data_IF_621414023427
#
_entry.id   IF_621414023427
#
_cell.length_a   1.000
_cell.length_b   1.000
_cell.length_c   1.000
_cell.angle_alpha   90.00
_cell.angle_beta   90.00
_cell.angle_gamma   90.00
#
_symmetry.space_group_name_H-M   'P 1'
#
loop_
_entity.id
_entity.type
_entity.pdbx_description
1 polymer ?
#
# COMPACT_ATOMS: atom_id res chain seq x y z
N UNK A 1 -11.91 9.17 -7.61
CA UNK A 1 -11.67 8.01 -8.32
C UNK A 1 -13.11 7.11 -8.91
N UNK A 2 -13.05 6.49 -9.52
CA UNK A 2 -14.26 5.78 -10.47
C UNK A 2 -15.01 5.39 -9.65
N UNK A 3 -16.40 5.35 -9.70
CA UNK A 3 -17.25 4.54 -8.88
C UNK A 3 -16.83 3.04 -9.22
N UNK A 4 -17.25 2.07 -8.20
CA UNK A 4 -16.80 0.65 -8.18
C UNK A 4 -17.31 -0.05 -9.47
N UNK A 5 -18.78 0.14 -10.05
CA UNK A 5 -18.98 -0.47 -10.98
C UNK A 5 -18.43 -0.10 -12.29
N UNK A 6 -18.03 1.20 -12.59
CA UNK A 6 -16.97 1.25 -13.54
C UNK A 6 -15.57 1.12 -13.67
N UNK A 7 -14.92 0.08 -12.42
CA UNK A 7 -13.91 -0.19 -11.93
C UNK A 7 -14.20 -1.62 -12.05
N UNK A 8 -14.99 -2.16 -12.19
CA UNK A 8 -15.80 -3.50 -12.50
C UNK A 8 -15.45 -3.42 -14.01
N UNK A 9 -16.36 -2.85 -14.70
CA UNK A 9 -16.48 -3.32 -16.16
C UNK A 9 -15.09 -2.58 -16.51
N UNK A 10 -13.86 -1.71 -16.01
CA UNK A 10 -12.60 -1.81 -16.57
C UNK A 10 -12.04 -2.83 -16.23
N UNK A 11 -11.75 -3.59 -14.94
CA UNK A 11 -10.99 -4.66 -14.78
C UNK A 11 -11.13 -5.78 -16.00
N UNK A 12 -12.82 -6.33 -16.28
CA UNK A 12 -13.30 -7.10 -17.05
C UNK A 12 -12.58 -6.76 -18.33
N UNK A 13 -12.57 -5.96 -19.14
CA UNK A 13 -12.04 -4.76 -20.63
C UNK A 13 -10.66 -5.28 -20.20
N UNK A 14 -10.37 -5.30 -19.50
CA UNK A 14 -8.25 -5.43 -19.04
C UNK A 14 -8.45 -6.67 -18.55
N UNK A 15 -9.01 -7.98 -18.89
CA UNK A 15 -8.83 -9.39 -18.22
C UNK A 15 -8.43 -9.44 -16.99
N UNK A 16 -8.49 -8.59 -15.86
CA UNK A 16 -8.78 -9.02 -14.73
C UNK A 16 -9.95 -9.75 -14.00
N UNK A 17 -10.15 -10.59 -13.61
CA UNK A 17 -10.45 -11.46 -13.05
C UNK A 17 -11.24 -11.11 -11.64
N UNK A 18 -12.45 -10.30 -11.65
CA UNK A 18 -13.24 -9.84 -10.57
C UNK A 18 -14.03 -10.94 -9.58
N UNK A 19 -13.42 -11.09 -8.50
CA UNK A 19 -14.15 -12.33 -7.27
C UNK A 19 -15.40 -11.00 -6.63
N UNK A 20 -15.72 -12.06 -5.93
CA UNK A 20 -16.28 -11.59 -4.85
C UNK A 20 -16.30 -12.14 -3.72
N UNK A 21 -16.44 -11.99 -2.08
CA UNK A 21 -16.34 -12.68 -0.88
C UNK A 21 -17.28 -14.14 -1.36
N UNK A 22 -17.24 -15.18 -0.74
CA UNK A 22 -18.16 -16.47 0.07
C UNK A 22 -19.11 -15.79 0.50
N UNK A 23 -20.69 -15.19 -0.43
CA UNK A 23 -21.83 -15.00 0.56
C UNK A 23 -21.96 -15.64 1.62
N UNK A 24 -21.65 -17.06 1.88
CA UNK A 24 -21.60 -17.33 3.63
C UNK A 24 -20.97 -17.10 4.57
N UNK A 25 -19.84 -16.44 4.36
CA UNK A 25 -18.50 -15.94 5.09
C UNK A 25 -18.16 -14.13 5.34
N UNK A 26 -18.60 -13.82 3.89
CA UNK A 26 -18.50 -12.20 3.43
C UNK A 26 -19.85 -11.92 2.89
N UNK A 27 -20.32 -11.11 3.81
CA UNK A 27 -21.41 -10.35 3.81
C UNK A 27 -21.80 -9.49 3.13
N UNK A 28 -20.49 -8.80 3.17
CA UNK A 28 -19.98 -7.29 2.20
C UNK A 28 -20.14 -6.96 0.45
N UNK A 29 -20.41 -8.44 0.50
CA UNK A 29 -20.55 -8.46 -1.44
C UNK A 29 -19.75 -7.51 -2.52
N UNK A 30 -18.61 -6.88 -1.81
CA UNK A 30 -18.01 -5.89 -2.27
C UNK A 30 -17.05 -6.48 -3.50
N UNK A 31 -16.89 -6.33 -4.92
CA UNK A 31 -16.08 -6.53 -6.16
C UNK A 31 -14.85 -6.27 -5.82
N UNK A 32 -13.92 -7.26 -6.07
CA UNK A 32 -12.22 -7.33 -5.50
C UNK A 32 -11.89 -7.76 -6.94
N UNK A 33 -10.60 -7.44 -6.93
CA UNK A 33 -9.58 -8.19 -7.38
C UNK A 33 -7.81 -8.89 -7.11
N UNK A 34 -7.28 -10.01 -7.21
CA UNK A 34 -6.48 -10.45 -7.42
C UNK A 34 -5.02 -9.51 -7.69
N UNK A 35 -4.22 -8.53 -7.05
CA UNK A 35 -2.83 -8.20 -7.72
C UNK A 35 -1.78 -8.91 -7.82
N UNK A 36 -1.25 -8.57 -8.69
CA UNK A 36 0.27 -9.23 -9.01
C UNK A 36 0.89 -9.10 -7.52
N UNK A 37 1.37 -8.59 -6.67
CA UNK A 37 1.80 -8.78 -5.41
C UNK A 37 0.83 -9.85 -4.51
N UNK A 38 -0.50 -10.58 -5.08
CA UNK A 38 -1.16 -11.50 -4.20
C UNK A 38 -2.34 -11.01 -3.31
N UNK A 39 -2.37 -9.57 -3.06
CA UNK A 39 -3.51 -8.82 -2.75
C UNK A 39 -4.72 -8.50 -2.76
N UNK A 40 -5.71 -8.75 -2.04
CA UNK A 40 -7.02 -8.67 -2.98
C UNK A 40 -7.01 -7.26 -2.78
N UNK A 41 -7.32 -6.11 -3.90
CA UNK A 41 -8.29 -5.01 -4.16
C UNK A 41 -9.28 -4.93 -4.25
N UNK A 42 -10.09 -4.46 -3.21
CA UNK A 42 -11.48 -3.91 -3.05
C UNK A 42 -11.72 -2.51 -3.72
N UNK A 43 -12.98 -2.49 -4.83
CA UNK A 43 -13.41 -1.80 -4.80
C UNK A 43 -14.93 -0.99 -4.18
N UNK A 44 -14.24 0.21 -3.32
CA UNK A 44 -15.54 0.94 -2.18
C UNK A 44 -15.77 1.73 -3.01
N UNK A 45 -16.91 2.35 -2.80
CA UNK A 45 -17.69 3.66 -3.14
C UNK A 45 -17.98 4.57 -1.49
N UNK A 46 -17.22 5.38 -1.36
CA UNK A 46 -17.75 6.22 -0.25
C UNK A 46 -19.01 7.02 -0.10
N UNK A 47 -19.36 7.00 -1.20
CA UNK A 47 -20.76 7.99 -0.88
C UNK A 47 -22.34 6.72 -0.96
N UNK A 48 -21.41 5.47 -1.31
CA UNK A 48 -22.77 4.51 -1.01
C UNK A 48 -22.82 4.12 0.56
N UNK A 49 -23.84 4.60 1.36
CA UNK A 49 -24.03 4.14 2.45
C UNK A 49 -23.91 2.26 2.51
N UNK A 50 -22.89 1.83 2.30
CA UNK A 50 -23.17 0.43 2.15
C UNK A 50 -23.60 -0.16 3.83
N UNK A 51 -24.71 -0.56 3.42
CA UNK A 51 -25.09 -1.73 4.39
C UNK A 51 -23.72 -2.90 4.85
N UNK A 52 -22.98 -2.86 4.26
CA UNK A 52 -21.64 -3.21 4.51
C UNK A 52 -20.92 -2.84 6.10
N UNK A 53 -20.92 -1.81 6.17
CA UNK A 53 -20.29 -0.77 7.26
C UNK A 53 -20.71 -0.84 8.94
N UNK A 54 -22.26 -0.64 8.48
CA UNK A 54 -23.03 -0.99 9.59
C UNK A 54 -23.20 -2.26 10.25
N UNK A 55 -23.08 -3.03 9.44
CA UNK A 55 -23.17 -4.43 9.59
C UNK A 55 -21.82 -5.23 9.80
N UNK A 56 -20.95 -4.77 9.62
CA UNK A 56 -19.25 -5.25 10.08
C UNK A 56 -19.11 -4.79 10.94
N UNK A 57 -19.19 -3.69 11.10
CA UNK A 57 -18.41 -2.61 12.69
C UNK A 57 -19.86 -1.80 13.50
N UNK A 58 -19.71 -1.73 14.50
CA UNK A 58 -20.58 -0.92 15.60
C UNK A 58 -19.65 0.22 15.74
N UNK A 59 -20.65 1.44 15.66
CA UNK A 59 -20.11 2.70 15.68
C UNK A 59 -19.78 2.77 17.06
N UNK A 60 -18.10 3.53 17.16
CA UNK A 60 -18.00 3.93 18.45
C UNK A 60 -18.20 5.40 18.38
N UNK A 61 -18.61 5.88 18.78
CA UNK A 61 -18.74 7.65 19.29
C UNK A 61 -17.90 8.18 20.18
N UNK A 62 -17.06 7.41 20.86
CA UNK A 62 -15.94 7.67 21.71
C UNK A 62 -14.86 8.57 20.36
N UNK A 63 -14.45 9.65 20.44
CA UNK A 63 -13.94 9.95 19.17
C UNK A 63 -12.32 9.22 19.82
N UNK A 64 -11.76 8.81 18.81
CA UNK A 64 -10.30 8.37 19.43
C UNK A 64 -9.42 9.60 19.28
N UNK A 65 -8.85 9.88 20.75
CA UNK A 65 -7.95 10.93 20.77
C UNK A 65 -6.65 10.51 20.07
N UNK A 66 -6.98 10.07 18.47
CA UNK A 66 -5.60 9.89 17.59
C UNK A 66 -5.42 11.43 16.97
N UNK A 67 -4.61 12.28 17.44
CA UNK A 67 -4.22 13.14 16.80
C UNK A 67 -3.53 13.33 15.91
N UNK A 68 -2.30 12.24 16.11
CA UNK A 68 -1.13 12.29 15.57
C UNK A 68 -1.37 11.55 13.70
N UNK A 69 -1.93 10.63 13.69
CA UNK A 69 -2.30 9.85 12.48
C UNK A 69 -3.50 10.78 11.70
N UNK A 70 -3.47 10.99 10.66
CA UNK A 70 -4.10 11.79 9.45
C UNK A 70 -5.24 10.76 8.87
N UNK A 71 -4.03 9.81 7.72
CA UNK A 71 -4.33 9.05 6.90
C UNK A 71 -3.45 8.47 6.48
N UNK A 72 -3.08 7.09 5.80
CA UNK A 72 -2.49 6.19 4.94
C UNK A 72 -1.65 7.42 3.66
N UNK A 73 -0.66 7.52 3.73
CA UNK A 73 0.22 8.22 2.89
C UNK A 73 0.54 7.02 1.79
N UNK A 74 1.46 5.79 1.75
CA UNK A 74 1.52 5.44 0.99
C UNK A 74 1.60 3.99 1.34
N UNK A 75 1.35 2.83 0.47
CA UNK A 75 1.96 1.27 0.41
C UNK A 75 2.91 0.91 -0.31
N UNK A 76 4.09 0.40 0.52
CA UNK A 76 5.14 0.29 -0.32
C UNK A 76 4.67 -1.59 -0.28
N UNK A 77 5.37 -2.00 -1.25
CA UNK A 77 5.07 -2.93 -2.01
C UNK A 77 6.44 -3.88 -2.58
N UNK A 78 6.68 -4.60 -2.18
CA UNK A 78 8.00 -5.60 -2.70
C UNK A 78 7.50 -6.88 -3.72
N UNK A 79 8.26 -7.04 -4.98
CA UNK A 79 7.86 -7.92 -5.80
C UNK A 79 9.04 -8.68 -6.54
N UNK A 80 8.69 -10.10 -6.93
CA UNK A 80 10.13 -10.23 -8.34
C UNK A 80 9.90 -9.04 -9.39
N UNK A 81 11.15 -8.74 -9.92
CA UNK A 81 11.76 -8.32 -11.07
C UNK A 81 10.58 -8.89 -12.00
N UNK A 82 9.87 -9.96 -12.59
CA UNK A 82 9.40 -10.17 -13.44
C UNK A 82 8.20 -10.06 -13.21
N UNK A 83 7.28 -9.86 -12.00
CA UNK A 83 6.42 -9.23 -11.88
C UNK A 83 6.19 -7.58 -12.18
N UNK A 84 6.88 -7.18 -11.93
CA UNK A 84 7.24 -5.57 -12.38
C UNK A 84 6.29 -4.74 -13.08
N UNK A 85 6.41 -5.52 -14.77
CA UNK A 85 5.18 -4.85 -15.97
C UNK A 85 4.37 -5.49 -15.50
N UNK A 86 3.45 -6.50 -15.27
CA UNK A 86 2.17 -6.78 -14.77
C UNK A 86 1.78 -6.10 -13.70
N UNK A 87 2.20 -5.39 -12.09
CA UNK A 87 2.01 -4.44 -11.82
C UNK A 87 1.99 -3.04 -12.02
N UNK A 88 2.76 -2.83 -12.76
CA UNK A 88 3.06 -1.38 -13.98
C UNK A 88 1.53 -1.18 -14.84
N UNK A 89 1.32 -2.40 -14.78
CA UNK A 89 0.32 -2.35 -16.20
C UNK A 89 -1.01 -2.02 -15.22
N UNK A 90 -1.35 -3.07 -14.06
CA UNK A 90 -2.41 -3.43 -13.20
C UNK A 90 -2.64 -1.52 -12.73
N UNK A 91 -1.13 -1.18 -12.31
CA UNK A 91 -1.88 0.70 -11.72
C UNK A 91 -2.22 1.44 -12.14
N UNK A 92 -1.54 1.59 -13.73
CA UNK A 92 -1.77 2.39 -14.70
C UNK A 92 -3.11 2.34 -15.27
N UNK A 93 -3.13 0.91 -15.68
CA UNK A 93 -4.65 0.49 -16.70
C UNK A 93 -5.63 0.52 -15.98
N UNK A 94 -5.80 -0.08 -14.75
CA UNK A 94 -6.97 -0.33 -13.82
C UNK A 94 -7.15 0.81 -13.06
N UNK A 95 -6.42 1.38 -12.32
CA UNK A 95 -6.76 2.50 -11.46
C UNK A 95 -6.27 3.97 -11.95
N UNK A 96 -5.66 4.40 -12.88
CA UNK A 96 -5.46 5.36 -13.41
C UNK A 96 -4.60 6.17 -12.58
N UNK A 97 -3.44 5.46 -12.25
CA UNK A 97 -2.28 6.14 -11.36
C UNK A 97 -1.13 6.37 -12.25
N UNK A 98 -0.70 7.14 -12.21
CA UNK A 98 0.59 8.07 -12.51
C UNK A 98 1.79 7.51 -11.89
N UNK A 99 2.91 7.00 -12.86
CA UNK A 99 4.12 6.72 -12.47
C UNK A 99 5.00 8.03 -12.28
N UNK A 100 5.85 7.80 -11.57
CA UNK A 100 6.84 8.35 -11.35
C UNK A 100 8.20 7.92 -11.85
N UNK A 101 9.16 9.02 -12.29
CA UNK A 101 11.01 8.03 -12.70
C UNK A 101 11.37 7.22 -11.84
N UNK A 102 11.42 6.08 -12.07
CA UNK A 102 11.79 5.02 -11.45
C UNK A 102 13.43 4.94 -10.76
N UNK A 103 13.99 5.09 -9.41
CA UNK A 103 14.82 5.70 -9.05
C UNK A 103 15.72 3.81 -8.84
N UNK A 104 16.85 3.84 -8.91
CA UNK A 104 17.84 2.53 -8.50
C UNK A 104 18.28 2.55 -7.29
N UNK A 105 17.84 1.86 -6.25
CA UNK A 105 17.96 2.49 -4.45
C UNK A 105 19.67 1.08 -4.80
N UNK A 106 20.82 1.80 -4.33
CA UNK A 106 22.43 0.66 -3.62
C UNK A 106 21.62 0.34 -2.36
N UNK A 107 21.26 -1.54 -2.33
CA UNK A 107 21.31 -2.35 -1.18
C UNK A 107 22.52 -3.00 -0.87
N UNK A 108 23.10 -3.27 -0.07
CA UNK A 108 24.61 -3.68 0.25
C UNK A 108 24.63 -5.01 -0.41
N UNK A 109 23.17 -5.97 -0.28
CA UNK A 109 23.03 -7.20 -1.59
C UNK A 109 22.63 -7.17 -2.82
N UNK A 110 22.48 -5.86 -3.46
CA UNK A 110 21.87 -5.71 -4.95
C UNK A 110 21.76 -4.09 -5.07
N UNK A 111 21.13 -4.56 -6.03
CA UNK A 111 20.11 -3.69 -7.07
C UNK A 111 18.53 -3.61 -6.23
N UNK A 112 18.04 -2.42 -6.17
CA UNK A 112 16.14 -2.27 -5.79
C UNK A 112 15.71 -1.01 -6.77
N UNK A 113 14.95 -1.73 -7.99
CA UNK A 113 14.22 -0.84 -8.19
C UNK A 113 12.81 -0.35 -8.14
N UNK A 114 13.07 1.18 -7.17
CA UNK A 114 11.56 1.15 -7.10
C UNK A 114 11.13 1.98 -7.94
N UNK A 115 9.27 2.51 -7.98
CA UNK A 115 8.79 3.22 -8.85
C UNK A 115 7.78 3.76 -7.87
N UNK A 116 7.60 4.72 -7.76
CA UNK A 116 5.97 5.20 -7.45
C UNK A 116 4.66 5.26 -8.37
N UNK A 117 3.52 5.13 -7.95
CA UNK A 117 2.34 5.43 -8.90
C UNK A 117 1.50 5.63 -7.79
N UNK A 118 1.09 7.00 -8.30
CA UNK A 118 -0.03 7.91 -7.63
C UNK A 118 -1.40 8.64 -8.45
N UNK A 119 -1.96 8.37 -7.85
CA UNK A 119 -3.38 9.47 -8.16
C UNK A 119 -3.26 10.85 -8.07
N UNK A 120 -3.38 11.55 -9.15
CA UNK A 120 -3.27 13.21 -9.61
C UNK A 120 -3.38 14.19 -8.32
N UNK A 121 -4.73 13.76 -7.25
CA UNK A 121 -4.78 14.46 -6.11
C UNK A 121 -3.85 13.87 -5.07
N UNK A 122 -2.71 12.42 -5.01
CA UNK A 122 -2.13 12.10 -4.32
C UNK A 122 -2.47 11.37 -3.03
N UNK A 123 -3.81 11.15 -3.21
CA UNK A 123 -4.89 10.35 -2.06
C UNK A 123 -4.73 9.09 -2.53
N UNK A 124 -4.40 8.66 -3.10
CA UNK A 124 -3.36 6.50 -3.18
C UNK A 124 -2.54 7.11 -3.91
N UNK A 125 -1.18 6.07 -3.18
CA UNK A 125 0.09 5.80 -3.59
C UNK A 125 0.59 4.90 -3.42
N UNK A 126 1.42 3.85 -4.12
CA UNK A 126 2.07 2.73 -4.09
C UNK A 126 3.38 2.86 -4.61
N UNK A 127 4.09 2.29 -3.38
CA UNK A 127 5.66 2.79 -4.17
C UNK A 127 6.11 0.80 -4.15
N UNK A 128 6.24 0.66 -5.76
CA UNK A 128 6.54 -0.95 -6.24
C UNK A 128 8.34 -1.40 -6.01
N UNK A 129 8.56 -1.74 -5.27
CA UNK A 129 9.93 -2.01 -5.00
C UNK A 129 10.37 -3.65 -5.58
N UNK A 130 11.25 -3.49 -6.65
CA UNK A 130 11.54 -4.42 -7.38
C UNK A 130 13.29 -5.16 -7.37
N UNK A 131 13.36 -6.32 -7.16
CA UNK A 131 14.94 -6.52 -6.93
C UNK A 131 15.38 -8.35 -7.54
N UNK A 132 16.07 -8.33 -8.52
CA UNK A 132 16.26 -10.08 -8.54
C UNK A 132 17.84 -10.26 -8.14
N UNK A 133 18.03 -9.48 -6.70
CA UNK A 133 19.49 -10.24 -6.10
C UNK A 133 18.43 -10.55 -4.37
N UNK A 134 18.94 -11.54 -4.44
CA UNK A 134 18.92 -12.63 -3.09
C UNK A 134 19.63 -11.86 -2.20
N UNK A 135 19.18 -11.39 -1.03
CA UNK A 135 19.34 -11.17 0.40
C UNK A 135 19.09 -9.61 0.54
N UNK A 136 18.53 -8.91 -0.20
CA UNK A 136 18.49 -7.50 -0.04
C UNK A 136 17.41 -6.88 0.96
N UNK A 137 16.95 -5.86 1.90
CA UNK A 137 16.13 -5.83 2.42
C UNK A 137 14.87 -5.86 1.55
N UNK A 138 14.41 -5.39 0.21
CA UNK A 138 13.83 -5.83 -0.60
C UNK A 138 13.36 -7.53 -0.77
N UNK A 139 13.97 -8.17 -0.93
CA UNK A 139 13.87 -9.61 -0.80
C UNK A 139 13.98 -10.44 0.40
N UNK A 140 14.36 -9.71 1.50
CA UNK A 140 13.84 -10.69 2.81
C UNK A 140 11.95 -10.50 3.18
N UNK A 141 11.74 -9.11 2.28
CA UNK A 141 10.20 -9.47 1.99
C UNK A 141 9.61 -10.70 1.17
N UNK A 142 10.35 -10.50 0.09
CA UNK A 142 9.94 -11.59 -0.48
C UNK A 142 10.16 -13.05 -0.05
N UNK A 143 11.03 -13.42 0.96
CA UNK A 143 11.56 -14.59 1.49
C UNK A 143 10.21 -14.70 2.80
N UNK A 144 9.99 -13.68 3.24
CA UNK A 144 8.81 -13.45 4.87
C UNK A 144 7.65 -13.92 3.96
N UNK A 145 6.95 -13.86 3.17
CA UNK A 145 5.65 -13.42 2.40
C UNK A 145 5.83 -14.96 1.89
N UNK A 146 6.83 -15.62 1.26
CA UNK A 146 7.48 -16.50 0.12
C UNK A 146 6.72 -16.26 -1.20
N UNK A 147 7.63 -14.77 -0.95
CA UNK A 147 6.79 -14.16 -2.59
C UNK A 147 6.21 -12.46 -1.91
N UNK A 148 5.81 -12.06 -3.68
CA UNK A 148 5.38 -10.60 -3.10
C UNK A 148 4.91 -10.40 -2.10
N UNK A 149 4.59 -8.99 -1.20
CA UNK A 149 3.83 -8.79 -0.36
C UNK A 149 4.26 -7.12 0.30
N UNK A 150 3.53 -6.61 0.68
CA UNK A 150 4.02 -5.63 1.73
C UNK A 150 4.80 -5.14 2.49
N UNK A 151 5.78 -4.87 2.09
CA UNK A 151 6.79 -3.96 3.47
C UNK A 151 6.78 -3.11 3.65
N UNK A 152 5.87 -2.14 3.80
CA UNK A 152 5.59 -0.88 4.75
C UNK A 152 4.63 -0.02 4.71
N UNK A 153 3.41 0.21 5.55
CA UNK A 153 2.47 1.19 5.03
C UNK A 153 3.03 2.21 6.00
N UNK A 154 3.18 3.54 5.46
CA UNK A 154 3.37 5.41 5.66
C UNK A 154 2.17 5.74 6.02
N UNK A 155 2.16 6.60 7.33
CA UNK A 155 1.33 7.14 7.66
C UNK A 155 1.42 8.56 7.82
N UNK A 156 0.56 9.69 7.52
CA UNK A 156 0.62 11.00 7.03
C UNK A 156 0.28 11.59 8.83
N UNK A 157 1.32 12.58 9.17
CA UNK A 157 0.96 13.06 10.69
C UNK A 157 1.34 14.88 10.22
N UNK A 158 0.81 15.52 10.74
CA UNK A 158 0.99 17.00 11.21
C UNK A 158 2.25 17.39 11.93
N UNK A 159 2.39 16.68 12.97
CA UNK A 159 4.05 16.95 13.45
C UNK A 159 4.75 15.33 13.89
N UNK A 160 5.76 15.59 13.27
CA UNK A 160 6.60 14.08 13.37
C UNK A 160 7.26 13.97 14.60
N UNK A 161 7.79 15.41 15.14
CA UNK A 161 8.22 15.37 16.80
C UNK A 161 7.17 14.04 17.60
N UNK A 162 5.92 15.13 17.61
CA UNK A 162 4.81 14.50 18.60
C UNK A 162 4.65 13.17 18.56
N UNK A 163 5.05 12.73 17.19
CA UNK A 163 4.48 10.92 17.38
C UNK A 163 5.99 10.45 17.88
N UNK A 164 6.85 11.14 17.28
CA UNK A 164 8.37 10.78 17.78
C UNK A 164 8.41 10.31 19.41
N UNK A 165 7.63 11.26 20.24
CA UNK A 165 7.67 11.75 21.41
C UNK A 165 6.93 10.48 22.02
N UNK A 166 5.76 10.09 21.58
CA UNK A 166 4.45 9.28 21.87
C UNK A 166 4.94 7.85 21.51
N UNK A 167 5.79 7.52 20.21
CA UNK A 167 6.16 6.25 20.20
C UNK A 167 7.33 5.84 20.82
N UNK A 168 8.13 6.76 21.67
CA UNK A 168 8.90 6.79 23.17
C UNK A 168 8.38 6.17 23.86
N UNK A 169 7.33 6.61 24.57
CA UNK A 169 6.13 6.72 25.51
C UNK A 169 5.58 5.58 25.51
N UNK A 170 5.32 4.87 24.43
CA UNK A 170 4.75 3.58 24.00
C UNK A 170 5.93 3.06 23.49
N UNK A 171 7.13 2.96 23.84
CA UNK A 171 8.20 1.94 23.86
C UNK A 171 8.35 1.52 22.70
N UNK A 172 7.66 1.96 21.42
CA UNK A 172 7.59 1.75 20.01
C UNK A 172 9.09 1.16 19.59
N UNK A 173 9.48 0.23 18.92
CA UNK A 173 10.92 -0.27 18.77
C UNK A 173 11.30 0.26 16.82
N UNK A 174 12.18 1.67 17.14
CA UNK A 174 12.12 2.06 15.77
C UNK A 174 13.66 1.97 15.54
N UNK A 175 13.63 1.94 13.96
CA UNK A 175 15.04 1.73 13.46
C UNK A 175 16.50 2.57 13.73
N UNK A 176 17.36 2.42 14.53
CA UNK A 176 18.76 3.44 14.97
C UNK A 176 18.93 3.70 13.62
N UNK A 177 19.39 5.47 14.00
CA UNK A 177 20.00 6.15 12.70
C UNK A 177 21.23 6.60 12.83
N UNK A 178 22.30 6.28 12.21
CA UNK A 178 23.85 6.34 12.86
C UNK A 178 24.62 7.24 12.67
N UNK A 179 25.04 7.65 13.93
CA UNK A 179 25.47 9.37 14.16
C UNK A 179 25.95 10.00 13.17
N UNK A 180 26.99 9.46 12.36
CA UNK A 180 27.11 10.10 10.52
C UNK A 180 26.04 10.85 9.69
N UNK A 181 24.72 10.22 9.41
CA UNK A 181 23.84 10.53 9.54
C UNK A 181 23.54 12.17 9.60
N UNK A 182 23.54 12.44 10.94
CA UNK A 182 23.06 14.03 11.40
C UNK A 182 24.19 15.25 11.19
N UNK A 183 25.48 14.63 11.31
CA UNK A 183 27.12 15.34 10.76
C UNK A 183 26.64 15.34 8.76
N UNK A 184 26.40 13.86 8.00
CA UNK A 184 26.40 14.55 6.51
C UNK A 184 25.06 15.46 6.01
N UNK A 185 24.29 15.95 6.94
CA UNK A 185 22.57 16.77 6.71
C UNK A 185 22.94 17.75 7.35
N UNK A 186 23.78 18.65 8.26
CA UNK A 186 24.48 19.87 8.89
C UNK A 186 25.23 21.00 7.50
#
# INVERSE_FOLDING_TARGET
MDEPGKMVTRANQLSYPVSYGDPNTDTHGLPAIMSPEGAQLYFVDPNEQSPHWDREFVSNDEAAQNSWIETIDHIAVTMDHEQLLQATLLHKALFNLNPTSPLNVLDPSGLVRSQVFESTERSVAFTINSTGARRTVASQTLEKYAGSGVNHIAFRTKNIFDIAEHMQELSVEIMDVTDNYYDDIS
#
